data_IF_992919588152
#
_entry.id   IF_992919588152
#
_cell.length_a   1.000
_cell.length_b   1.000
_cell.length_c   1.000
_cell.angle_alpha   90.00
_cell.angle_beta   90.00
_cell.angle_gamma   90.00
#
_symmetry.space_group_name_H-M   'P 1'
#
loop_
_entity.id
_entity.type
_entity.pdbx_description
1 polymer ?
#
# COMPACT_ATOMS: atom_id res chain seq x y z
N UNK A 1 7.43 4.22 -20.79
CA UNK A 1 9.31 4.11 -20.41
C UNK A 1 9.05 4.93 -19.18
N UNK A 2 8.92 4.26 -18.31
CA UNK A 2 8.88 5.01 -16.51
C UNK A 2 10.26 5.83 -16.27
N UNK A 3 10.01 6.95 -16.10
CA UNK A 3 11.19 8.01 -15.81
C UNK A 3 12.47 7.26 -14.98
N UNK A 4 13.88 7.34 -15.30
CA UNK A 4 14.97 6.67 -15.32
C UNK A 4 14.83 6.82 -13.54
N UNK A 5 14.52 5.40 -12.77
CA UNK A 5 14.63 5.53 -11.21
C UNK A 5 16.48 6.07 -11.13
N UNK A 6 16.76 6.85 -10.12
CA UNK A 6 17.83 7.40 -10.21
C UNK A 6 17.85 8.01 -9.08
N UNK A 7 18.21 7.41 -7.81
CA UNK A 7 18.88 8.60 -6.38
C UNK A 7 19.72 8.88 -6.15
N UNK A 8 19.52 10.62 -6.16
CA UNK A 8 20.91 11.58 -5.54
C UNK A 8 21.32 11.40 -4.52
N UNK A 9 22.47 10.24 -4.49
CA UNK A 9 23.57 10.29 -3.26
C UNK A 9 24.45 11.53 -3.05
N UNK A 10 24.35 12.87 -3.78
CA UNK A 10 25.49 13.29 -3.88
C UNK A 10 25.06 14.47 -3.34
N UNK A 11 23.69 15.07 -2.94
CA UNK A 11 22.80 15.80 -1.78
C UNK A 11 23.24 15.62 -0.36
N UNK A 12 22.87 14.27 -0.01
CA UNK A 12 22.93 13.86 1.29
C UNK A 12 24.36 13.13 1.89
N UNK A 13 25.42 13.40 1.08
CA UNK A 13 26.73 13.12 1.77
C UNK A 13 27.11 11.52 1.24
N UNK A 14 26.08 11.22 0.26
CA UNK A 14 26.45 9.40 -0.18
C UNK A 14 25.35 8.76 0.56
N UNK A 15 24.84 9.58 1.72
CA UNK A 15 23.64 8.69 2.26
C UNK A 15 22.11 8.87 2.76
N UNK A 16 21.08 8.53 1.76
CA UNK A 16 20.03 8.73 1.22
C UNK A 16 18.81 8.04 2.64
N UNK A 17 17.92 9.21 2.89
CA UNK A 17 16.43 8.22 3.52
C UNK A 17 15.82 6.91 3.05
N UNK A 18 15.78 5.96 3.64
CA UNK A 18 14.81 5.22 2.69
C UNK A 18 13.81 4.34 3.72
N UNK A 19 12.33 5.12 3.32
CA UNK A 19 10.88 4.80 3.45
C UNK A 19 10.25 4.01 3.23
N UNK A 20 10.34 2.80 4.00
CA UNK A 20 10.05 0.92 3.71
C UNK A 20 8.40 1.23 4.11
N UNK A 21 7.51 0.70 3.11
CA UNK A 21 5.95 1.12 3.41
C UNK A 21 5.73 -0.09 2.64
N UNK A 22 4.57 -1.01 3.74
CA UNK A 22 4.36 -2.19 3.21
C UNK A 22 3.23 -1.89 1.90
N UNK A 23 3.69 -2.60 1.35
CA UNK A 23 2.68 -2.89 -0.18
C UNK A 23 1.17 -2.88 -0.36
N UNK A 24 0.46 -3.51 0.13
CA UNK A 24 -0.66 -3.88 0.90
C UNK A 24 -1.36 -2.81 1.27
N UNK A 25 -0.95 -2.91 2.97
CA UNK A 25 -1.38 -2.16 4.28
C UNK A 25 -1.09 -0.48 3.90
N UNK A 26 0.07 -0.24 2.95
CA UNK A 26 0.49 1.25 3.13
C UNK A 26 0.87 1.67 4.62
N UNK A 27 0.96 1.19 5.16
CA UNK A 27 1.88 1.53 6.25
C UNK A 27 2.72 1.63 6.09
N UNK A 28 3.31 2.93 6.59
CA UNK A 28 4.71 3.12 6.30
C UNK A 28 5.66 2.01 8.32
N UNK A 29 6.35 1.00 7.68
CA UNK A 29 6.87 0.43 8.30
C UNK A 29 7.91 0.80 9.28
N UNK A 30 9.00 1.35 8.59
CA UNK A 30 10.05 1.93 9.32
C UNK A 30 11.10 2.95 8.25
N UNK A 31 11.86 3.69 8.85
CA UNK A 31 12.65 4.34 8.07
C UNK A 31 14.34 4.11 8.44
N UNK A 32 15.01 3.81 7.21
CA UNK A 32 16.34 2.82 7.57
C UNK A 32 17.23 4.51 6.26
N UNK A 33 18.61 4.09 6.44
CA UNK A 33 19.66 4.65 5.20
C UNK A 33 20.34 4.03 4.47
N UNK A 34 20.15 4.42 3.27
CA UNK A 34 21.15 3.53 2.17
C UNK A 34 21.88 4.48 1.68
N UNK A 35 22.98 4.00 1.46
CA UNK A 35 24.57 4.09 0.64
C UNK A 35 23.62 3.64 -0.31
N UNK A 36 24.92 4.29 -1.80
CA UNK A 36 25.34 3.40 -3.15
C UNK A 36 24.95 2.04 -2.74
N UNK A 37 25.46 1.06 -2.16
CA UNK A 37 26.38 0.10 -1.89
C UNK A 37 25.24 -1.02 -1.66
N UNK A 38 24.19 -0.46 -0.52
CA UNK A 38 23.14 -0.63 0.76
C UNK A 38 22.11 -0.78 -0.99
N UNK A 39 21.84 0.29 -1.53
CA UNK A 39 20.55 -0.09 -3.07
C UNK A 39 21.20 -1.02 -3.54
N UNK A 40 22.35 -1.44 -4.32
CA UNK A 40 22.59 -2.30 -5.05
C UNK A 40 22.52 -3.52 -4.33
N UNK A 41 22.31 -4.00 -3.59
CA UNK A 41 22.69 -5.22 -2.64
C UNK A 41 21.17 -5.51 -2.70
N UNK A 42 20.44 -4.30 -2.24
CA UNK A 42 18.62 -4.55 -2.41
C UNK A 42 18.14 -4.78 -3.65
N UNK A 43 18.49 -3.92 -4.77
CA UNK A 43 18.05 -4.61 -6.35
C UNK A 43 18.82 -5.99 -6.53
N UNK A 44 19.55 -6.14 -5.88
CA UNK A 44 20.47 -7.91 -6.33
C UNK A 44 19.50 -9.13 -5.55
N UNK A 45 19.70 -8.64 -3.98
CA UNK A 45 18.58 -9.91 -3.52
C UNK A 45 17.35 -9.59 -3.48
N UNK A 46 16.38 -8.36 -3.84
CA UNK A 46 14.78 -8.08 -3.43
C UNK A 46 15.11 -8.17 -2.24
N UNK A 47 16.13 -7.78 -1.27
CA UNK A 47 15.73 -7.47 -0.03
C UNK A 47 16.54 -6.50 0.65
N UNK A 48 15.83 -5.72 1.95
CA UNK A 48 15.78 -4.54 2.08
C UNK A 48 17.30 -4.68 2.95
N UNK A 49 17.81 -3.89 2.43
CA UNK A 49 19.36 -3.31 3.14
C UNK A 49 19.68 -2.33 3.18
N UNK A 50 20.26 -1.82 4.52
CA UNK A 50 20.43 -0.90 4.89
C UNK A 50 22.05 -0.59 4.98
N UNK A 51 22.54 1.26 5.64
CA UNK A 51 23.48 1.83 5.49
C UNK A 51 23.71 1.41 7.61
N UNK A 52 24.00 1.08 8.42
CA UNK A 52 24.21 1.62 9.90
C UNK A 52 25.32 2.68 10.10
N UNK A 53 24.78 3.63 10.12
CA UNK A 53 25.75 4.98 10.57
C UNK A 53 26.52 4.85 11.91
N UNK A 54 25.63 4.18 12.80
CA UNK A 54 26.77 3.81 14.10
C UNK A 54 27.73 2.62 13.85
N UNK A 55 27.50 1.69 13.25
CA UNK A 55 28.48 0.55 12.67
C UNK A 55 29.12 0.56 11.75
N UNK A 56 29.50 1.33 11.14
CA UNK A 56 29.47 1.88 9.54
C UNK A 56 29.54 0.40 8.76
N UNK A 57 28.79 -0.13 8.78
CA UNK A 57 28.45 -1.42 8.00
C UNK A 57 26.77 -1.90 6.86
N UNK A 58 26.95 -2.26 6.47
CA UNK A 58 25.84 -2.44 4.91
C UNK A 58 25.21 -3.71 6.80
N UNK A 59 23.52 -4.05 6.16
CA UNK A 59 22.62 -4.37 7.23
C UNK A 59 21.46 -5.24 6.43
N UNK A 60 21.47 -5.68 6.23
CA UNK A 60 20.43 -6.43 5.78
C UNK A 60 19.18 -7.16 6.62
N UNK A 61 17.97 -6.48 6.85
CA UNK A 61 16.70 -6.42 7.21
C UNK A 61 16.45 -7.79 7.33
N UNK A 62 16.33 -8.38 8.78
CA UNK A 62 15.89 -9.85 8.98
C UNK A 62 17.61 -10.48 8.86
N UNK A 63 18.51 -10.64 8.86
CA UNK A 63 19.83 -11.48 8.47
C UNK A 63 19.96 -11.85 9.74
N UNK A 64 19.32 -11.28 10.97
CA UNK A 64 19.59 -11.91 12.19
C UNK A 64 18.58 -12.44 13.12
N UNK A 65 17.16 -12.20 12.26
CA UNK A 65 15.68 -12.52 12.78
C UNK A 65 14.66 -12.83 12.43
N UNK A 66 15.66 -13.24 10.65
CA UNK A 66 14.46 -14.01 9.47
C UNK A 66 13.41 -12.72 9.42
N UNK A 67 13.21 -11.72 9.94
CA UNK A 67 12.13 -10.94 9.53
C UNK A 67 12.42 -9.95 8.56
N UNK A 68 12.55 -10.73 6.97
CA UNK A 68 12.94 -10.17 6.05
C UNK A 68 11.89 -8.56 5.72
N UNK A 69 12.24 -8.00 4.56
CA UNK A 69 11.47 -7.09 3.95
C UNK A 69 11.46 -7.44 2.50
N UNK A 70 10.89 -8.11 1.73
CA UNK A 70 11.09 -8.59 0.60
C UNK A 70 10.70 -7.22 -0.59
N UNK A 71 11.39 -6.92 -1.52
CA UNK A 71 11.26 -5.76 -2.23
C UNK A 71 10.38 -5.42 -3.20
N UNK A 72 9.33 -4.98 -3.42
CA UNK A 72 8.07 -4.96 -4.59
C UNK A 72 8.42 -3.78 -5.61
N UNK A 73 8.86 -2.61 -5.12
CA UNK A 73 8.48 -1.36 -5.80
C UNK A 73 9.73 -0.54 -5.03
N UNK A 74 10.35 0.37 -6.05
CA UNK A 74 11.37 1.20 -5.65
C UNK A 74 11.26 2.53 -6.32
N UNK A 75 11.18 3.33 -5.66
CA UNK A 75 10.92 4.78 -6.12
C UNK A 75 11.86 6.10 -5.45
N UNK A 76 11.90 7.12 -6.25
CA UNK A 76 12.40 8.04 -6.05
C UNK A 76 11.25 9.47 -5.77
N UNK A 77 11.57 10.22 -4.82
CA UNK A 77 10.45 11.67 -4.81
C UNK A 77 11.22 12.35 -5.67
N UNK A 78 10.17 13.62 -5.91
CA UNK A 78 10.50 14.59 -6.83
C UNK A 78 11.64 15.08 -7.28
N UNK A 79 12.61 14.98 -6.15
CA UNK A 79 14.01 15.89 -6.34
C UNK A 79 15.07 14.56 -6.26
N UNK A 80 14.69 13.20 -6.20
CA UNK A 80 15.28 11.97 -5.85
C UNK A 80 16.49 12.02 -5.05
N UNK A 81 16.38 12.89 -3.71
CA UNK A 81 16.93 12.18 -2.40
C UNK A 81 16.39 11.65 -1.16
N UNK A 82 15.32 11.09 -1.74
CA UNK A 82 14.51 10.39 -0.77
C UNK A 82 14.18 9.22 -1.64
N UNK A 83 14.30 7.68 -1.07
CA UNK A 83 13.64 6.61 -1.68
C UNK A 83 12.33 6.04 -0.93
N UNK A 84 11.41 6.03 -1.38
CA UNK A 84 10.19 4.89 -1.44
C UNK A 84 10.09 3.57 -1.60
N UNK A 85 10.31 2.78 -1.03
CA UNK A 85 10.50 1.48 -1.25
C UNK A 85 9.19 0.21 -0.57
N UNK A 86 8.15 0.14 -1.34
CA UNK A 86 7.06 -1.06 -0.83
C UNK A 86 7.66 -2.16 -0.96
N UNK A 87 7.43 -2.89 0.25
CA UNK A 87 8.09 -4.47 0.19
C UNK A 87 6.94 -5.38 1.26
N UNK A 88 6.70 -6.29 1.32
CA UNK A 88 5.55 -7.45 1.94
C UNK A 88 6.85 -7.82 2.80
N UNK A 89 6.61 -7.80 4.26
CA UNK A 89 7.46 -8.37 5.53
C UNK A 89 7.20 -8.99 5.53
N UNK A 90 7.86 -9.83 5.88
CA UNK A 90 8.15 -11.54 6.58
C UNK A 90 8.09 -11.59 8.32
N UNK A 91 7.50 -11.19 8.83
CA UNK A 91 6.82 -10.89 9.91
C UNK A 91 6.92 -9.57 10.65
N UNK A 92 7.11 -9.57 12.15
CA UNK A 92 6.85 -7.91 12.50
C UNK A 92 8.84 -7.27 12.20
N UNK A 93 8.14 -5.95 12.62
CA UNK A 93 9.77 -5.39 11.28
C UNK A 93 10.46 -4.68 12.50
N UNK A 94 9.90 -4.14 13.91
CA UNK A 94 10.53 -3.54 14.71
C UNK A 94 11.05 -4.91 15.75
N UNK A 95 12.01 -4.31 16.51
CA UNK A 95 13.35 -5.19 17.32
C UNK A 95 12.20 -5.18 18.92
N UNK A 96 11.12 -4.71 18.58
CA UNK A 96 10.18 -4.65 20.48
C UNK A 96 9.30 -6.01 19.65
N UNK A 97 9.06 -6.69 18.55
CA UNK A 97 8.07 -7.32 18.11
C UNK A 97 6.56 -6.60 17.64
N UNK A 98 7.14 -5.29 17.69
CA UNK A 98 5.76 -4.32 16.81
C UNK A 98 5.76 -4.63 15.14
N UNK A 99 5.04 -4.55 14.46
CA UNK A 99 4.52 -4.24 13.12
C UNK A 99 5.33 -3.11 12.47
N UNK A 100 5.14 -2.06 13.17
CA UNK A 100 6.04 -0.95 12.49
C UNK A 100 6.98 -0.06 13.88
N UNK A 101 7.84 0.72 13.10
CA UNK A 101 8.70 1.22 14.22
C UNK A 101 7.27 2.47 14.77
N UNK A 102 6.40 2.57 14.79
CA UNK A 102 5.59 3.56 15.45
C UNK A 102 4.60 2.89 16.22
N UNK A 103 4.86 1.49 16.62
CA UNK A 103 3.61 0.89 17.42
C UNK A 103 2.23 0.74 16.24
N UNK A 104 2.23 1.00 15.26
CA UNK A 104 0.98 0.71 14.38
C UNK A 104 0.89 -0.49 13.99
N UNK A 105 -0.15 -1.16 13.85
CA UNK A 105 -0.87 -2.26 13.48
C UNK A 105 -0.67 -2.08 12.37
N UNK A 106 -0.03 -2.76 11.46
CA UNK A 106 0.16 -3.39 10.09
C UNK A 106 -0.85 -4.19 9.27
N UNK A 107 -2.15 -3.49 9.29
CA UNK A 107 -3.59 -4.15 9.13
C UNK A 107 -4.33 -3.42 8.00
N UNK A 108 -4.74 -4.00 6.77
CA UNK A 108 -5.70 -3.11 6.07
C UNK A 108 -6.63 -2.84 6.38
N UNK A 109 -6.21 -1.53 5.90
CA UNK A 109 -7.85 -0.11 6.18
C UNK A 109 -8.52 -0.36 4.97
N UNK A 110 -9.87 -0.39 6.06
CA UNK A 110 -11.53 -0.78 5.46
C UNK A 110 -11.48 0.81 4.79
N UNK A 111 -11.01 2.10 5.38
CA UNK A 111 -11.35 3.09 5.09
C UNK A 111 -10.55 3.60 3.59
N UNK A 112 -9.17 2.93 3.61
CA UNK A 112 -8.35 3.20 2.36
C UNK A 112 -8.74 2.23 1.10
N UNK A 113 -9.63 0.92 2.00
CA UNK A 113 -10.20 0.23 0.42
C UNK A 113 -11.38 1.16 -0.09
N UNK A 114 -12.59 1.61 0.78
CA UNK A 114 -13.21 2.76 0.31
C UNK A 114 -12.87 3.89 -0.50
N UNK A 115 -12.01 4.21 -0.52
CA UNK A 115 -11.43 5.54 -0.93
C UNK A 115 -11.08 4.76 -2.41
N UNK A 116 -10.17 4.01 -2.24
CA UNK A 116 -9.58 3.43 -3.76
C UNK A 116 -11.17 2.85 -4.35
N UNK A 117 -11.99 2.25 -3.54
CA UNK A 117 -13.15 2.12 -4.60
C UNK A 117 -13.87 3.01 -4.89
N UNK A 118 -14.00 4.14 -4.13
CA UNK A 118 -14.68 5.90 -4.57
C UNK A 118 -14.35 6.43 -6.26
N UNK A 119 -12.53 6.22 -6.16
CA UNK A 119 -11.52 6.40 -6.96
C UNK A 119 -11.80 5.89 -8.58
N UNK A 120 -11.63 4.59 -8.05
CA UNK A 120 -12.04 3.80 -9.17
C UNK A 120 -13.72 3.82 -9.87
N UNK A 121 -14.37 4.34 -9.28
CA UNK A 121 -15.89 4.58 -9.89
C UNK A 121 -15.99 5.41 -10.95
N UNK A 122 -15.29 6.84 -10.23
CA UNK A 122 -14.89 7.77 -10.52
C UNK A 122 -13.94 8.05 -11.94
N UNK A 123 -13.30 6.97 -11.81
CA UNK A 123 -12.14 6.88 -13.19
C UNK A 123 -13.05 6.72 -13.78
N UNK A 124 -13.99 5.44 -13.68
CA UNK A 124 -14.92 4.56 -15.08
C UNK A 124 -15.87 5.53 -15.61
N UNK A 125 -16.48 6.45 -14.28
CA UNK A 125 -17.22 7.65 -14.75
C UNK A 125 -16.44 8.26 -15.67
N UNK A 126 -15.67 8.34 -16.04
CA UNK A 126 -14.50 9.75 -16.85
C UNK A 126 -14.40 8.45 -18.27
N UNK A 127 -13.79 7.21 -17.79
CA UNK A 127 -13.11 6.43 -19.33
C UNK A 127 -14.11 5.37 -19.44
N UNK A 128 -16.11 5.66 -19.47
CA UNK A 128 -16.67 4.62 -19.99
C UNK A 128 -16.21 3.53 -20.38
N UNK A 129 -15.02 1.93 -19.23
CA UNK A 129 -15.06 1.28 -20.18
C UNK A 129 -15.74 0.43 -20.69
N UNK A 130 -15.71 -0.23 -21.64
CA UNK A 130 -16.99 -1.71 -21.86
C UNK A 130 -16.83 -2.78 -21.02
N UNK A 131 -17.73 -3.65 -21.09
CA UNK A 131 -18.31 -4.75 -20.03
C UNK A 131 -18.03 -4.58 -18.15
N UNK A 132 -17.83 -3.18 -17.96
CA UNK A 132 -18.24 -2.45 -16.45
C UNK A 132 -19.45 -2.86 -15.90
N UNK A 133 -20.49 -3.03 -14.95
CA UNK A 133 -21.07 -2.87 -14.28
C UNK A 133 -21.76 -1.14 -13.87
N UNK A 134 -20.83 -0.68 -13.77
CA UNK A 134 -20.46 0.82 -13.02
C UNK A 134 -20.50 1.84 -14.43
N UNK A 135 -19.99 1.34 -15.53
CA UNK A 135 -20.58 2.03 -16.83
C UNK A 135 -22.04 1.62 -16.97
N UNK A 136 -22.09 0.59 -16.62
CA UNK A 136 -23.92 0.40 -17.25
C UNK A 136 -24.75 1.23 -16.30
N UNK A 137 -24.33 1.21 -15.64
CA UNK A 137 -25.39 2.28 -14.32
C UNK A 137 -25.14 3.45 -15.02
N UNK A 138 -24.03 4.25 -14.83
CA UNK A 138 -23.91 5.60 -15.58
C UNK A 138 -24.42 5.63 -17.04
N UNK A 139 -24.42 4.54 -17.59
CA UNK A 139 -25.25 4.84 -18.74
C UNK A 139 -26.42 5.05 -18.98
N UNK A 140 -27.21 4.29 -18.11
CA UNK A 140 -28.36 4.19 -17.71
C UNK A 140 -29.43 4.97 -16.86
N UNK A 141 -28.35 6.23 -15.94
CA UNK A 141 -28.46 7.24 -15.95
C UNK A 141 -29.33 7.59 -14.30
N UNK A 142 -29.06 8.83 -13.43
CA UNK A 142 -29.57 8.90 -12.00
C UNK A 142 -30.61 8.24 -11.64
N UNK A 143 -31.53 7.69 -12.73
CA UNK A 143 -32.65 7.32 -12.04
C UNK A 143 -32.63 5.95 -11.67
N UNK A 144 -31.81 5.30 -12.69
CA UNK A 144 -31.64 3.51 -12.36
C UNK A 144 -30.82 3.20 -11.08
N UNK A 145 -29.66 4.49 -11.00
CA UNK A 145 -28.64 4.61 -10.15
C UNK A 145 -29.79 4.65 -8.79
N UNK A 146 -30.44 6.08 -8.60
CA UNK A 146 -31.60 5.58 -7.19
C UNK A 146 -32.41 4.84 -6.76
N UNK A 147 -32.59 4.10 -8.18
CA UNK A 147 -33.46 2.95 -7.85
C UNK A 147 -32.86 1.42 -6.99
N UNK A 148 -31.38 1.57 -7.31
CA UNK A 148 -30.57 0.88 -7.02
C UNK A 148 -30.57 0.55 -5.56
N UNK A 149 -30.48 1.96 -5.25
CA UNK A 149 -29.76 2.39 -3.86
C UNK A 149 -30.83 1.99 -3.00
N UNK A 150 -32.24 2.31 -3.35
CA UNK A 150 -33.16 2.01 -3.01
C UNK A 150 -33.60 0.59 -2.76
N UNK A 151 -33.33 0.08 -3.87
CA UNK A 151 -33.47 -1.87 -3.73
C UNK A 151 -32.83 -2.42 -2.66
N UNK A 152 -31.64 -2.24 -2.54
CA UNK A 152 -30.43 -2.53 -1.62
C UNK A 152 -30.41 -2.09 -0.01
N UNK A 153 -30.89 -0.93 0.16
CA UNK A 153 -31.78 -0.74 1.33
C UNK A 153 -32.55 -1.12 1.96
N UNK A 154 -33.51 -1.48 1.08
CA UNK A 154 -34.39 -2.35 1.74
C UNK A 154 -34.20 -3.84 1.81
N UNK A 155 -33.43 -4.29 1.06
CA UNK A 155 -32.91 -5.71 1.09
C UNK A 155 -32.01 -5.90 2.49
N UNK A 156 -30.71 -4.94 2.76
CA UNK A 156 -30.49 -4.70 4.42
C UNK A 156 -31.18 -4.66 5.20
N UNK A 157 -32.46 -3.87 5.07
CA UNK A 157 -33.18 -3.80 6.28
C UNK A 157 -34.08 -5.16 5.99
N UNK A 158 -34.42 -6.08 5.41
CA UNK A 158 -35.12 -6.91 5.24
C UNK A 158 -33.78 -8.37 5.93
N UNK A 159 -32.99 -8.63 5.57
CA UNK A 159 -31.59 -9.39 5.86
C UNK A 159 -31.32 -9.20 7.68
N UNK A 160 -31.21 -7.92 8.14
CA UNK A 160 -31.10 -7.58 9.12
C UNK A 160 -32.33 -8.12 10.24
N UNK A 161 -33.54 -8.07 9.69
CA UNK A 161 -35.12 -8.15 10.46
C UNK A 161 -35.08 -9.65 10.21
N UNK A 162 -34.65 -10.56 9.37
CA UNK A 162 -34.25 -11.82 9.05
C UNK A 162 -33.30 -12.79 10.26
N UNK A 163 -32.56 -11.95 11.04
CA UNK A 163 -31.53 -12.66 11.37
C UNK A 163 -30.70 -13.28 10.32
N UNK A 164 -30.52 -13.04 9.22
CA UNK A 164 -29.91 -13.16 8.52
C UNK A 164 -28.53 -13.14 8.27
N UNK A 165 -27.05 -12.96 9.00
CA UNK A 165 -26.35 -12.42 9.02
C UNK A 165 -25.20 -12.26 7.52
N UNK A 166 -25.38 -13.43 7.03
CA UNK A 166 -24.64 -13.26 5.56
C UNK A 166 -24.87 -12.36 4.64
N UNK A 167 -26.43 -12.53 4.51
CA UNK A 167 -27.42 -11.49 3.31
C UNK A 167 -27.18 -10.06 4.12
N UNK A 168 -27.27 -9.77 5.28
CA UNK A 168 -27.37 -8.70 6.09
C UNK A 168 -25.86 -7.73 5.47
N UNK A 169 -24.95 -8.92 5.48
CA UNK A 169 -23.38 -8.31 5.43
C UNK A 169 -23.15 -8.37 3.61
N UNK A 170 -24.21 -8.98 3.25
CA UNK A 170 -23.81 -8.84 1.75
C UNK A 170 -24.90 -7.70 0.44
N UNK A 171 -25.62 -7.55 1.48
CA UNK A 171 -26.47 -6.08 0.91
C UNK A 171 -25.94 -5.09 1.53
N UNK A 172 -25.06 -4.64 2.44
CA UNK A 172 -25.01 -3.83 2.98
C UNK A 172 -23.67 -3.41 2.84
N UNK A 173 -23.03 -4.08 1.72
CA UNK A 173 -21.51 -3.83 0.99
C UNK A 173 -21.39 -3.18 -0.20
#
# INVERSE_FOLDING_TARGET
MNESFTPDFSKLNGLIPAVIQDNTTLRVLMLGFMNPEALRITEETGRVTFFSRSRQRLWTKGEESGNFLEVVQLMTDCDNDTLLIKVNPVGPVCHTGADTCWDETNEESVLLFLEYLQDLVDQRKKEMPEGSYTTSLFRAGIRKIAQKVGEEAVETVIGAMANDDENFLYEGA
#
